data_IF_680772848742
#
_entry.id   IF_680772848742
#
_cell.length_a   1.000
_cell.length_b   1.000
_cell.length_c   1.000
_cell.angle_alpha   90.00
_cell.angle_beta   90.00
_cell.angle_gamma   90.00
#
_symmetry.space_group_name_H-M   'P 1'
#
loop_
_entity.id
_entity.type
_entity.pdbx_description
1 polymer ?
#
# COMPACT_ATOMS: atom_id res chain seq x y z
N UNK A 1 -13.08 -8.21 4.13
CA UNK A 1 -12.58 -7.67 2.90
C UNK A 1 -13.70 -7.46 1.55
N UNK A 2 -13.25 -6.46 1.08
CA UNK A 2 -14.19 -6.67 -0.59
C UNK A 2 -13.12 -5.93 -1.44
N UNK A 3 -13.72 -6.44 -2.80
CA UNK A 3 -12.58 -6.05 -3.92
C UNK A 3 -13.36 -5.63 -5.02
N UNK A 4 -12.97 -4.25 -5.54
CA UNK A 4 -13.54 -3.43 -6.54
C UNK A 4 -12.75 -4.19 -7.96
N UNK A 5 -13.67 -4.32 -8.74
CA UNK A 5 -12.88 -4.58 -10.75
C UNK A 5 -13.13 -4.19 -11.00
N UNK A 6 -12.06 -3.41 -12.14
CA UNK A 6 -12.53 -2.44 -13.42
C UNK A 6 -11.69 -3.26 -14.74
N UNK A 7 -11.75 -2.97 -15.35
CA UNK A 7 -10.58 -3.32 -16.95
C UNK A 7 -11.01 -5.00 -16.88
N UNK A 8 -12.10 -5.58 -16.85
CA UNK A 8 -12.00 -6.84 -16.66
C UNK A 8 -11.92 -7.76 -18.63
N UNK A 9 -11.69 -6.38 -19.34
CA UNK A 9 -11.51 -6.92 -20.63
C UNK A 9 -10.12 -6.62 -20.88
N UNK A 10 -9.06 -6.72 -19.81
CA UNK A 10 -7.88 -6.22 -20.35
C UNK A 10 -7.36 -7.61 -19.60
N UNK A 11 -6.01 -7.91 -20.18
CA UNK A 11 -5.36 -9.60 -19.64
C UNK A 11 -4.22 -9.37 -18.66
N UNK A 12 -3.67 -8.54 -18.45
CA UNK A 12 -2.79 -8.27 -17.36
C UNK A 12 -4.04 -7.59 -16.14
N UNK A 13 -3.27 -8.41 -15.01
CA UNK A 13 -3.58 -8.34 -13.54
C UNK A 13 -2.83 -7.09 -12.93
N UNK A 14 -3.55 -6.16 -12.35
CA UNK A 14 -2.89 -4.96 -10.96
C UNK A 14 -3.59 -5.33 -10.04
N UNK A 15 -3.03 -5.45 -9.02
CA UNK A 15 -3.46 -5.91 -7.58
C UNK A 15 -3.32 -4.27 -6.91
N UNK A 16 -4.04 -3.43 -6.22
CA UNK A 16 -3.79 -1.75 -6.01
C UNK A 16 -4.17 -2.35 -3.95
N UNK A 17 -3.17 -1.70 -3.21
CA UNK A 17 -3.37 -1.84 -1.73
C UNK A 17 -3.38 -0.68 -1.22
N UNK A 18 -4.52 -0.03 -0.63
CA UNK A 18 -4.57 1.49 -0.35
C UNK A 18 -3.38 1.64 1.44
N UNK A 19 -3.64 2.93 1.63
CA UNK A 19 -2.42 3.14 2.80
C UNK A 19 -3.29 2.82 4.54
N UNK A 20 -2.44 3.11 5.25
CA UNK A 20 -3.63 2.52 6.92
C UNK A 20 -4.37 4.16 6.95
N UNK A 21 -5.09 3.89 7.85
CA UNK A 21 -5.62 5.43 8.04
C UNK A 21 -6.75 6.12 6.59
N UNK A 22 -6.43 5.59 5.39
CA UNK A 22 -7.58 6.40 4.61
C UNK A 22 -8.16 4.83 4.02
N UNK A 23 -8.96 4.72 3.11
CA UNK A 23 -10.03 4.21 2.29
C UNK A 23 -9.01 4.18 0.89
N UNK A 24 -9.79 2.87 0.03
CA UNK A 24 -9.89 2.61 -1.04
C UNK A 24 -9.84 3.83 -1.91
N UNK A 25 -10.91 4.44 -1.60
CA UNK A 25 -11.67 5.67 -2.55
C UNK A 25 -10.68 6.88 -2.74
N UNK A 26 -9.01 6.90 -1.85
CA UNK A 26 -8.21 7.41 -2.18
C UNK A 26 -7.30 7.01 -3.06
N UNK A 27 -7.69 6.20 -3.62
CA UNK A 27 -6.72 5.40 -4.85
C UNK A 27 -8.08 5.19 -6.06
N UNK A 28 -8.98 4.99 -5.91
CA UNK A 28 -10.26 4.98 -6.91
C UNK A 28 -10.15 5.84 -7.71
N UNK A 29 -9.61 6.96 -8.15
CA UNK A 29 -9.99 7.46 -9.42
C UNK A 29 -8.81 7.11 -9.73
N UNK A 30 -7.38 6.78 -9.79
CA UNK A 30 -6.56 6.15 -10.10
C UNK A 30 -6.58 5.01 -10.69
N UNK A 31 -6.92 4.34 -9.93
CA UNK A 31 -7.47 2.62 -10.64
C UNK A 31 -8.79 2.65 -11.86
N UNK A 32 -9.67 3.54 -11.80
CA UNK A 32 -10.25 4.01 -12.92
C UNK A 32 -9.61 4.04 -14.24
N UNK A 33 -8.49 5.15 -13.75
CA UNK A 33 -8.22 5.30 -15.06
C UNK A 33 -6.73 4.69 -16.03
N UNK A 34 -6.27 3.94 -14.58
CA UNK A 34 -5.26 2.70 -14.89
C UNK A 34 -6.13 1.58 -15.53
N UNK A 35 -7.48 1.12 -15.28
CA UNK A 35 -8.53 0.04 -15.84
C UNK A 35 -8.14 -0.07 -17.58
N UNK A 36 -8.07 2.17 -17.62
CA UNK A 36 -7.98 1.45 -19.38
C UNK A 36 -7.12 0.48 -20.07
N UNK A 37 -6.05 0.09 -19.34
CA UNK A 37 -4.85 -0.80 -19.90
C UNK A 37 -4.63 -2.34 -19.08
N UNK A 38 -4.94 -2.12 -17.59
CA UNK A 38 -5.08 -3.21 -16.45
C UNK A 38 -6.52 -3.48 -15.90
N UNK A 39 -6.54 -5.14 -16.13
CA UNK A 39 -7.22 -5.91 -15.13
C UNK A 39 -7.17 -5.13 -13.75
N UNK A 40 -7.57 -4.04 -13.05
CA UNK A 40 -7.36 -3.60 -11.78
C UNK A 40 -8.34 -4.63 -11.10
N UNK A 41 -7.76 -5.07 -9.65
CA UNK A 41 -8.14 -5.39 -8.20
C UNK A 41 -8.17 -4.76 -7.25
N UNK A 42 -8.68 -3.62 -6.75
CA UNK A 42 -8.74 -2.69 -5.77
C UNK A 42 -9.40 -3.17 -4.60
N UNK A 43 -8.49 -3.60 -3.24
CA UNK A 43 -8.70 -3.63 -2.20
C UNK A 43 -9.22 -3.14 -1.57
N UNK A 44 -10.50 -3.29 -0.46
CA UNK A 44 -10.79 -2.45 0.87
C UNK A 44 -10.81 -3.19 2.05
N UNK A 45 -9.93 -2.63 2.56
CA UNK A 45 -9.57 -3.40 3.98
C UNK A 45 -10.43 -3.21 5.15
N UNK A 46 -10.74 -4.19 5.85
CA UNK A 46 -11.80 -4.46 6.60
C UNK A 46 -11.79 -3.58 7.74
N UNK A 47 -12.83 -2.96 8.44
CA UNK A 47 -12.94 -1.62 9.30
C UNK A 47 -11.89 -0.23 8.85
N UNK A 48 -11.38 -0.14 7.47
CA UNK A 48 -11.06 1.09 6.35
C UNK A 48 -11.97 1.00 5.20
N UNK A 49 -13.29 0.53 5.04
CA UNK A 49 -13.86 0.29 3.91
C UNK A 49 -15.36 1.25 4.17
N UNK A 50 -15.81 2.32 3.34
CA UNK A 50 -16.67 3.39 3.64
C UNK A 50 -17.53 2.76 3.06
N UNK A 51 -17.82 1.40 2.07
CA UNK A 51 -18.93 0.74 2.08
C UNK A 51 -19.59 -0.48 2.59
N UNK A 52 -18.53 -1.00 3.87
CA UNK A 52 -18.87 -1.51 5.38
C UNK A 52 -18.59 -1.05 6.05
N UNK A 53 -18.88 -0.12 6.83
CA UNK A 53 -18.47 1.31 8.32
C UNK A 53 -18.46 -0.39 9.16
N UNK A 54 -19.37 -1.36 9.37
CA UNK A 54 -19.55 -2.07 10.36
C UNK A 54 -18.41 -3.29 10.44
N UNK A 55 -17.29 -3.34 9.39
CA UNK A 55 -16.00 -4.39 9.27
C UNK A 55 -15.36 -4.11 10.27
N UNK A 56 -14.29 -4.74 10.93
CA UNK A 56 -13.61 -4.16 11.53
C UNK A 56 -12.42 -4.52 11.19
N UNK A 57 -11.00 -4.07 11.05
CA UNK A 57 -9.95 -4.88 10.74
C UNK A 57 -9.04 -5.86 11.72
N UNK A 58 -9.18 -6.90 11.27
CA UNK A 58 -8.30 -8.28 12.47
C UNK A 58 -7.14 -8.07 12.42
N UNK A 59 -5.87 -8.56 11.63
CA UNK A 59 -4.81 -8.41 11.36
C UNK A 59 -3.95 -8.86 9.90
N UNK A 60 -2.99 -7.92 9.91
CA UNK A 60 -2.14 -8.37 8.45
C UNK A 60 -2.27 -9.76 7.91
N UNK A 61 -2.27 -10.86 8.40
CA UNK A 61 -1.94 -11.67 7.99
C UNK A 61 -3.62 -11.93 7.52
N UNK A 62 -4.64 -11.98 8.18
CA UNK A 62 -6.33 -11.74 7.98
C UNK A 62 -6.43 -11.38 6.60
N UNK A 63 -5.76 -9.99 6.27
CA UNK A 63 -5.80 -9.44 4.81
C UNK A 63 -4.94 -9.83 3.62
N UNK A 64 -4.03 -10.05 4.37
CA UNK A 64 -3.70 -11.04 3.03
C UNK A 64 -3.42 -12.23 2.86
N UNK A 65 -4.27 -13.34 3.62
CA UNK A 65 -4.64 -14.29 3.37
C UNK A 65 -5.83 -14.08 2.62
N UNK A 66 -6.57 -13.40 3.01
CA UNK A 66 -8.10 -13.17 2.10
C UNK A 66 -7.84 -12.90 0.81
N UNK A 67 -6.52 -12.13 0.34
CA UNK A 67 -6.53 -11.30 -0.85
C UNK A 67 -5.81 -12.53 -1.68
N UNK A 68 -5.35 -13.41 -0.94
CA UNK A 68 -4.38 -14.20 -1.34
C UNK A 68 -5.61 -15.23 -2.21
N UNK A 69 -6.51 -15.58 -1.26
CA UNK A 69 -7.70 -16.84 -1.17
C UNK A 69 -8.37 -16.11 -2.78
N UNK A 70 -8.74 -14.80 -2.47
CA UNK A 70 -9.43 -14.33 -3.51
C UNK A 70 -8.59 -14.60 -4.94
N UNK A 71 -7.59 -14.27 -5.18
CA UNK A 71 -6.63 -13.99 -6.49
C UNK A 71 -6.51 -15.47 -6.57
N UNK A 72 -6.29 -16.80 -5.99
CA UNK A 72 -6.36 -18.15 -6.08
C UNK A 72 -7.32 -18.44 -6.60
N UNK A 73 -8.71 -17.92 -6.34
CA UNK A 73 -9.83 -18.70 -6.80
C UNK A 73 -10.24 -18.39 -8.22
N UNK A 74 -9.89 -16.71 -8.26
CA UNK A 74 -10.46 -16.22 -9.41
C UNK A 74 -9.77 -16.07 -10.64
N UNK A 75 -7.96 -15.89 -10.08
CA UNK A 75 -7.19 -15.50 -11.29
C UNK A 75 -6.10 -16.93 -11.39
N UNK A 76 -5.98 -18.25 -10.26
CA UNK A 76 -5.38 -19.11 -10.60
C UNK A 76 -3.52 -18.86 -9.58
N UNK A 77 -3.49 -17.97 -9.02
CA UNK A 77 -3.10 -16.91 -8.19
C UNK A 77 -1.76 -16.18 -8.98
N UNK A 78 -1.99 -15.58 -10.47
CA UNK A 78 -0.90 -14.82 -11.11
C UNK A 78 -1.52 -13.94 -10.54
N UNK A 79 -0.21 -12.93 -10.82
CA UNK A 79 -0.61 -11.06 -10.36
C UNK A 79 0.80 -10.63 -11.01
N UNK A 80 0.51 -9.79 -12.59
CA UNK A 80 1.18 -8.83 -13.15
C UNK A 80 1.74 -8.15 -12.61
N UNK A 81 0.70 -7.19 -11.81
CA UNK A 81 1.51 -6.21 -10.69
C UNK A 81 1.14 -6.13 -9.44
N UNK A 82 1.69 -6.20 -8.50
CA UNK A 82 1.18 -5.76 -7.19
C UNK A 82 1.96 -4.57 -6.52
N UNK A 83 0.75 -3.58 -6.31
CA UNK A 83 1.42 -2.20 -5.85
C UNK A 83 0.57 -1.92 -4.24
N UNK A 84 1.47 -1.48 -3.21
CA UNK A 84 1.27 -1.49 -2.11
C UNK A 84 1.55 0.14 -2.00
N UNK A 85 0.45 0.63 -0.87
CA UNK A 85 0.82 2.15 -0.82
C UNK A 85 1.13 2.05 0.74
N UNK A 86 1.92 3.02 1.45
CA UNK A 86 2.28 3.17 2.53
C UNK A 86 2.39 1.63 3.41
N UNK A 87 1.20 1.65 4.47
CA UNK A 87 0.68 0.57 5.04
C UNK A 87 0.34 -0.56 4.05
N UNK A 88 -0.35 -0.42 2.59
CA UNK A 88 -0.21 -1.41 1.46
C UNK A 88 1.16 -2.29 1.20
N UNK A 89 2.01 -1.66 1.47
CA UNK A 89 3.70 -1.90 1.66
C UNK A 89 3.61 -3.08 2.74
N UNK A 90 2.91 -3.17 3.81
CA UNK A 90 2.95 -4.31 4.57
C UNK A 90 2.33 -5.71 4.38
N UNK A 91 0.86 -5.32 3.83
CA UNK A 91 0.19 -6.54 3.00
C UNK A 91 0.62 -6.92 1.88
N UNK A 92 1.43 -6.52 1.18
CA UNK A 92 2.71 -6.78 -0.11
C UNK A 92 3.54 -7.57 0.11
N UNK A 93 4.10 -6.92 1.63
CA UNK A 93 5.48 -7.81 2.37
C UNK A 93 4.50 -9.25 2.78
N UNK A 94 3.60 -8.85 3.59
CA UNK A 94 2.95 -10.58 3.83
C UNK A 94 2.57 -11.81 2.61
N UNK A 95 2.24 -10.98 1.97
CA UNK A 95 1.90 -11.76 0.52
C UNK A 95 3.21 -12.49 0.01
N UNK A 96 4.40 -11.43 -0.43
CA UNK A 96 5.18 -11.90 -0.38
C UNK A 96 5.90 -13.16 0.55
N UNK A 97 6.04 -12.75 2.01
CA UNK A 97 6.54 -13.59 2.78
C UNK A 97 5.90 -15.16 2.47
N UNK A 98 4.17 -15.39 2.50
CA UNK A 98 3.56 -16.55 2.38
C UNK A 98 3.68 -17.17 1.37
N UNK A 99 4.01 -16.61 -0.16
CA UNK A 99 4.53 -16.83 -1.17
C UNK A 99 3.62 -17.63 -1.74
N UNK A 100 2.67 -17.21 -2.14
CA UNK A 100 0.98 -18.53 -2.56
C UNK A 100 0.65 -17.89 -3.96
N UNK A 101 1.32 -16.86 -4.08
CA UNK A 101 1.74 -16.04 -5.37
C UNK A 101 2.23 -15.98 -6.42
N UNK A 102 1.88 -16.02 -7.94
CA UNK A 102 3.05 -16.16 -8.50
C UNK A 102 3.01 -14.85 -9.19
N UNK A 103 3.88 -13.43 -8.74
CA UNK A 103 3.63 -12.22 -9.10
C UNK A 103 5.37 -11.67 -9.31
N UNK A 104 4.74 -11.23 -10.53
CA UNK A 104 5.83 -10.59 -11.51
C UNK A 104 6.20 -9.46 -11.28
N UNK A 105 5.46 -8.21 -11.51
CA UNK A 105 6.17 -7.05 -10.70
C UNK A 105 5.51 -6.39 -9.27
N UNK A 106 6.19 -6.26 -8.36
CA UNK A 106 6.24 -5.66 -7.10
C UNK A 106 6.32 -4.31 -7.08
N UNK A 107 5.69 -3.02 -6.70
CA UNK A 107 5.57 -1.39 -6.51
C UNK A 107 5.60 -1.16 -4.89
N UNK A 108 6.37 -0.56 -4.30
CA UNK A 108 5.89 -0.76 -2.95
C UNK A 108 6.47 0.84 -3.05
N UNK A 109 4.91 1.38 -2.74
CA UNK A 109 5.69 3.21 -2.72
C UNK A 109 5.52 3.79 -1.15
N UNK A 110 5.98 4.62 -0.67
CA UNK A 110 6.73 4.87 0.76
C UNK A 110 6.46 3.88 2.06
N UNK A 111 6.83 2.95 1.12
CA UNK A 111 7.68 1.74 2.06
C UNK A 111 8.54 1.68 3.70
N UNK A 112 8.04 1.87 4.65
CA UNK A 112 8.93 2.09 5.66
C UNK A 112 10.03 0.76 6.07
N UNK A 113 11.31 1.02 5.56
CA UNK A 113 12.48 0.13 5.91
C UNK A 113 13.08 -0.01 7.38
N UNK A 114 12.55 0.32 8.50
CA UNK A 114 12.74 0.23 9.85
C UNK A 114 11.82 -1.25 9.94
N UNK A 115 12.61 -1.64 11.16
CA UNK A 115 11.77 -2.11 12.05
C UNK A 115 11.20 -1.63 13.29
N UNK A 116 10.29 -2.23 13.56
CA UNK A 116 9.23 -1.63 14.69
C UNK A 116 9.97 -2.84 15.87
N UNK A 117 9.62 -1.58 17.13
CA UNK A 117 10.37 -2.28 18.63
C UNK A 117 9.82 -3.50 18.75
N UNK A 118 10.50 -4.77 19.07
CA UNK A 118 10.75 -5.91 19.65
C UNK A 118 10.09 -6.03 21.14
N UNK A 119 8.43 -5.56 21.94
CA UNK A 119 8.15 -6.00 22.85
C UNK A 119 7.66 -6.85 23.61
N UNK A 120 8.57 -7.32 24.44
CA UNK A 120 8.22 -8.70 24.74
C UNK A 120 6.88 -8.93 25.86
N UNK A 121 7.00 -7.98 26.59
CA UNK A 121 5.78 -7.62 27.71
C UNK A 121 4.82 -6.96 27.09
N UNK A 122 3.69 -8.19 27.37
CA UNK A 122 2.06 -7.60 27.03
C UNK A 122 1.86 -6.39 27.46
N UNK A 123 1.98 -6.26 28.61
CA UNK A 123 1.63 -4.64 29.19
C UNK A 123 2.08 -3.68 28.85
N UNK A 124 3.91 -4.01 28.18
CA UNK A 124 4.40 -2.79 27.57
C UNK A 124 3.88 -2.74 26.08
N UNK A 125 3.50 -3.52 25.50
CA UNK A 125 2.94 -3.62 24.36
C UNK A 125 1.72 -2.90 24.17
N UNK A 126 0.47 -3.11 25.44
CA UNK A 126 -0.83 -2.31 25.01
C UNK A 126 -0.35 -1.12 25.84
N UNK A 127 0.61 -0.52 26.62
CA UNK A 127 1.49 0.82 26.78
C UNK A 127 1.86 1.77 25.68
N UNK A 128 2.54 0.54 24.56
CA UNK A 128 2.63 0.88 23.44
C UNK A 128 1.92 1.54 22.55
N UNK A 129 0.77 0.27 22.51
CA UNK A 129 -0.11 0.85 21.62
C UNK A 129 -0.99 1.74 21.80
N UNK A 130 -1.51 2.22 23.24
CA UNK A 130 -2.18 3.07 23.54
C UNK A 130 -1.37 4.50 23.52
N UNK A 131 -0.42 4.50 23.10
CA UNK A 131 0.45 6.04 23.36
C UNK A 131 0.50 5.77 21.44
N UNK A 132 1.12 5.00 20.67
CA UNK A 132 1.42 4.95 19.04
C UNK A 132 0.49 4.81 18.52
N UNK A 133 -0.75 4.42 18.82
CA UNK A 133 -2.19 4.05 18.33
C UNK A 133 -2.81 4.87 18.71
N UNK A 134 -3.24 5.76 19.58
CA UNK A 134 -3.53 6.81 20.06
C UNK A 134 -3.22 8.16 19.29
N UNK A 135 -1.66 8.83 19.20
CA UNK A 135 -1.15 9.54 18.62
C UNK A 135 -1.97 9.37 16.71
N UNK A 136 -2.10 8.31 16.23
CA UNK A 136 -2.96 8.25 14.87
C UNK A 136 -3.93 8.53 15.07
N UNK A 137 -4.67 7.65 16.06
CA UNK A 137 -6.26 7.93 15.92
C UNK A 137 -6.47 9.31 15.76
N UNK A 138 -5.76 10.03 17.09
CA UNK A 138 -6.48 11.13 17.23
C UNK A 138 -6.14 12.45 15.87
N UNK A 139 -5.08 11.70 15.31
CA UNK A 139 -4.40 13.09 13.76
C UNK A 139 -5.24 12.76 13.47
N UNK A 140 -5.44 11.08 12.71
CA UNK A 140 -5.39 10.79 11.48
C UNK A 140 -7.35 10.59 11.97
N UNK A 141 -7.11 9.16 12.05
CA UNK A 141 -8.81 8.89 12.82
C UNK A 141 -9.85 10.30 13.11
N UNK A 142 -9.83 11.03 13.80
CA UNK A 142 -10.30 12.19 14.45
C UNK A 142 -10.07 13.33 13.91
N UNK A 143 -9.61 13.42 12.30
CA UNK A 143 -9.14 14.83 12.32
C UNK A 143 -10.01 15.73 11.51
N UNK A 144 -9.69 17.04 12.14
CA UNK A 144 -10.37 18.10 12.05
C UNK A 144 -9.69 18.75 10.79
N UNK A 145 -10.19 20.25 10.61
CA UNK A 145 -9.51 20.69 9.28
C UNK A 145 -8.30 21.50 9.88
N UNK A 146 -7.54 21.44 11.00
CA UNK A 146 -6.10 21.97 11.36
C UNK A 146 -5.42 20.64 11.14
N UNK A 147 -5.92 19.39 11.53
CA UNK A 147 -5.40 18.19 11.64
C UNK A 147 -4.81 17.85 9.89
N UNK A 148 -5.77 18.11 9.07
CA UNK A 148 -5.71 17.43 8.00
C UNK A 148 -4.90 18.88 7.27
N UNK A 149 -4.75 19.62 7.43
CA UNK A 149 -3.49 20.95 6.76
C UNK A 149 -2.14 20.39 7.35
N UNK A 150 -2.25 19.91 8.96
CA UNK A 150 -0.49 19.32 9.22
C UNK A 150 -0.28 18.07 8.34
N UNK A 151 -1.18 16.93 8.43
CA UNK A 151 -0.94 16.06 7.64
C UNK A 151 -0.72 16.28 5.80
N UNK A 152 -1.32 17.23 5.36
CA UNK A 152 -1.20 17.71 4.25
C UNK A 152 0.28 18.66 4.31
N UNK A 153 0.71 18.97 5.12
CA UNK A 153 2.07 19.41 5.33
C UNK A 153 3.32 18.70 5.36
N UNK A 154 2.98 17.55 6.37
CA UNK A 154 4.15 16.28 6.57
C UNK A 154 4.07 15.27 5.32
N UNK A 155 2.94 14.69 4.89
CA UNK A 155 2.71 14.06 3.30
C UNK A 155 3.26 15.19 2.16
N UNK A 156 3.24 16.19 2.34
CA UNK A 156 3.79 17.31 1.20
C UNK A 156 2.57 16.64 -0.53
N UNK A 157 1.13 16.31 0.52
CA UNK A 157 0.39 16.66 -0.69
C UNK A 157 -0.40 18.11 -0.01
N UNK A 158 -1.72 17.96 -1.23
CA UNK A 158 -2.70 19.42 -0.90
C UNK A 158 -3.34 19.16 0.28
N UNK A 159 -3.86 19.64 0.88
CA UNK A 159 -5.15 19.77 1.48
C UNK A 159 -6.83 18.90 1.02
N UNK A 160 -6.81 19.34 -0.14
CA UNK A 160 -8.34 18.56 -0.53
C UNK A 160 -7.98 17.09 -0.75
N UNK A 161 -6.72 16.93 -1.04
CA UNK A 161 -5.79 15.39 -1.31
C UNK A 161 -6.06 15.18 0.41
N UNK A 162 -5.53 15.51 1.00
CA UNK A 162 -5.37 14.44 2.57
C UNK A 162 -7.11 14.63 2.99
N UNK A 163 -7.80 15.60 2.80
CA UNK A 163 -8.78 15.69 3.16
C UNK A 163 -9.93 14.72 2.64
N UNK A 164 -9.62 14.27 1.39
CA UNK A 164 -10.44 13.09 0.63
C UNK A 164 -10.18 11.56 0.94
N UNK A 165 -8.80 11.42 0.92
CA UNK A 165 -8.19 10.06 1.38
C UNK A 165 -8.51 9.39 2.97
N UNK A 166 -8.40 10.47 3.46
CA UNK A 166 -8.72 10.13 5.19
C UNK A 166 -10.07 9.59 5.67
N UNK A 167 -9.65 8.19 5.92
CA UNK A 167 -11.00 7.89 6.76
C UNK A 167 -11.07 7.92 7.83
N UNK A 168 -11.90 9.23 8.37
CA UNK A 168 -12.14 8.97 10.07
C UNK A 168 -13.03 8.32 10.54
N UNK A 169 -14.02 7.60 9.73
CA UNK A 169 -14.99 6.68 10.60
C UNK A 169 -14.17 5.32 11.48
N UNK A 170 -13.09 4.99 10.91
CA UNK A 170 -12.21 3.53 11.69
C UNK A 170 -12.69 3.42 12.98
N UNK A 171 -13.10 2.52 13.41
CA UNK A 171 -12.88 2.02 15.02
C UNK A 171 -11.93 2.36 16.01
N UNK A 172 -11.69 2.28 16.93
CA UNK A 172 -10.22 2.57 17.65
C UNK A 172 -9.73 0.67 17.84
N UNK A 173 -10.48 -0.29 17.68
CA UNK A 173 -10.26 -1.54 17.56
C UNK A 173 -9.37 -2.02 16.14
N UNK A 174 -10.28 -1.37 14.88
CA UNK A 174 -9.07 -1.52 13.80
C UNK A 174 -8.06 -0.35 13.80
N UNK A 175 -7.98 0.35 14.25
CA UNK A 175 -6.25 1.09 14.17
C UNK A 175 -5.73 0.55 15.28
N UNK A 176 -6.06 -0.42 16.70
CA UNK A 176 -5.16 -0.76 17.69
C UNK A 176 -5.09 -1.72 16.50
N UNK A 177 -5.69 -2.70 15.94
CA UNK A 177 -4.94 -4.56 15.44
C UNK A 177 -4.46 -3.80 14.30
N UNK A 178 -4.04 -2.90 13.37
CA UNK A 178 -3.66 -2.79 12.51
C UNK A 178 -2.05 -2.46 13.13
N UNK A 179 -2.03 -1.83 13.94
CA UNK A 179 -0.65 -1.01 14.22
C UNK A 179 0.11 -2.06 15.00
N UNK A 180 -0.63 -3.25 15.92
CA UNK A 180 -0.30 -4.31 16.76
C UNK A 180 0.38 -5.53 15.87
N UNK A 181 -0.07 -5.60 14.88
CA UNK A 181 0.76 -6.33 13.32
C UNK A 181 2.13 -5.48 13.28
N UNK A 182 2.78 -4.51 13.73
CA UNK A 182 4.01 -4.47 13.42
C UNK A 182 4.76 -4.51 14.73
N UNK A 183 4.45 -4.54 16.25
CA UNK A 183 4.94 -4.55 16.61
C UNK A 183 5.57 -6.03 16.48
N UNK A 184 7.33 -5.77 16.90
CA UNK A 184 8.73 -7.39 16.95
C UNK A 184 8.47 -7.89 15.48
N UNK A 185 7.77 -7.00 14.41
CA UNK A 185 7.82 -7.57 12.71
C UNK A 185 8.64 -6.84 11.84
N UNK A 186 9.78 -7.94 11.97
CA UNK A 186 10.97 -7.99 11.03
C UNK A 186 10.54 -7.97 9.53
N UNK A 187 11.04 -7.32 8.51
CA UNK A 187 10.59 -7.33 7.28
C UNK A 187 12.22 -8.08 6.60
N UNK A 188 11.40 -9.58 6.47
CA UNK A 188 12.78 -10.52 5.27
C UNK A 188 12.60 -9.82 3.70
N UNK A 189 14.08 -8.93 3.57
CA UNK A 189 13.75 -8.68 2.25
C UNK A 189 14.32 -9.84 1.34
N UNK A 190 14.76 -10.71 1.77
CA UNK A 190 15.30 -12.01 0.89
C UNK A 190 13.52 -12.52 -0.44
N UNK A 191 12.81 -11.97 0.08
CA UNK A 191 11.50 -12.20 -0.82
C UNK A 191 11.50 -11.09 -2.13
N UNK A 192 12.52 -10.22 -1.87
CA UNK A 192 12.49 -9.10 -2.97
C UNK A 192 13.41 -10.34 -4.46
N UNK A 193 14.01 -11.59 -4.09
CA UNK A 193 14.21 -12.66 -5.21
C UNK A 193 13.38 -12.65 -6.12
N UNK A 194 11.97 -12.71 -5.45
CA UNK A 194 11.11 -14.05 -5.84
C UNK A 194 10.01 -12.91 -6.85
N UNK A 195 10.26 -11.44 -7.07
CA UNK A 195 9.52 -10.65 -7.84
C UNK A 195 10.53 -9.51 -8.53
N UNK A 196 9.81 -8.88 -9.68
CA UNK A 196 10.79 -7.46 -10.05
C UNK A 196 10.39 -6.63 -9.24
N UNK A 197 11.46 -5.87 -8.30
CA UNK A 197 11.01 -4.81 -7.03
C UNK A 197 11.17 -3.89 -7.38
N UNK A 198 10.45 -3.09 -6.92
CA UNK A 198 10.81 -1.31 -7.02
C UNK A 198 9.98 -0.28 -5.57
N UNK A 199 10.66 0.27 -4.92
CA UNK A 199 10.47 1.02 -4.43
C UNK A 199 10.42 2.61 -4.34
N UNK A 200 9.11 3.37 -4.63
CA UNK A 200 9.07 4.50 -4.73
C UNK A 200 8.94 5.32 -3.76
N UNK A 201 9.26 6.56 -3.47
CA UNK A 201 9.17 7.54 -2.35
C UNK A 201 9.04 8.98 -2.79
N UNK A 202 8.01 9.42 -2.68
CA UNK A 202 7.76 11.09 -2.73
C UNK A 202 8.33 11.81 -1.78
N UNK A 203 9.51 12.78 -2.14
CA UNK A 203 10.28 13.33 -0.87
C UNK A 203 9.66 14.83 -0.90
N UNK A 204 8.46 15.31 -1.50
CA UNK A 204 8.64 16.71 -1.06
C UNK A 204 8.09 16.86 0.81
N UNK A 205 7.29 15.87 1.30
CA UNK A 205 6.72 16.15 2.56
C UNK A 205 8.45 15.83 3.35
N UNK A 206 7.99 15.13 4.78
CA UNK A 206 8.90 14.93 5.53
C UNK A 206 8.39 13.23 5.69
N UNK A 207 7.53 12.72 5.43
CA UNK A 207 7.39 11.16 5.78
C UNK A 207 8.60 10.47 4.72
N UNK A 208 8.57 10.83 3.82
CA UNK A 208 8.91 9.40 2.97
C UNK A 208 10.87 9.48 3.26
N UNK A 209 11.19 10.79 3.54
CA UNK A 209 12.28 11.22 4.10
C UNK A 209 12.71 10.25 5.09
N UNK A 210 11.89 10.12 6.30
CA UNK A 210 12.31 9.26 7.19
C UNK A 210 11.73 7.91 6.60
N UNK A 211 10.84 7.61 6.03
CA UNK A 211 10.83 6.15 5.59
C UNK A 211 12.04 5.46 5.19
N UNK A 212 12.66 6.17 4.19
CA UNK A 212 13.72 5.90 3.28
C UNK A 212 15.02 5.87 3.65
N UNK A 213 15.05 6.45 5.01
CA UNK A 213 16.36 6.43 6.06
C UNK A 213 17.30 5.58 5.76
N UNK A 214 17.04 4.32 6.15
CA UNK A 214 17.43 2.79 5.52
C UNK A 214 17.89 2.49 4.06
N UNK A 215 17.47 3.16 3.53
CA UNK A 215 17.78 2.69 1.79
C UNK A 215 18.93 2.25 1.45
N UNK A 216 20.58 3.01 2.12
CA UNK A 216 21.40 3.14 1.43
C UNK A 216 22.26 1.85 2.38
N UNK A 217 21.70 1.61 3.68
CA UNK A 217 22.01 -0.23 4.49
C UNK A 217 21.17 -1.35 3.96
N UNK A 218 20.49 -0.85 2.51
CA UNK A 218 19.25 -1.89 2.13
C UNK A 218 20.03 -2.42 0.85
N UNK A 219 20.54 -1.67 -0.21
CA UNK A 219 21.42 -1.46 -1.24
C UNK A 219 22.95 -2.16 -0.60
N UNK A 220 23.60 -1.69 0.63
CA UNK A 220 24.71 -2.40 0.91
C UNK A 220 24.33 -3.68 0.93
N UNK A 221 23.45 -4.26 1.32
CA UNK A 221 22.98 -5.59 1.75
C UNK A 221 22.92 -6.44 0.06
N UNK A 222 23.08 -5.91 -0.81
CA UNK A 222 22.82 -6.63 -2.56
C UNK A 222 21.50 -7.59 -2.11
N UNK A 223 20.52 -6.92 -1.46
CA UNK A 223 19.24 -7.45 -2.30
C UNK A 223 18.69 -6.84 -3.81
N UNK A 224 17.67 -7.76 -4.30
CA UNK A 224 17.55 -6.96 -6.08
C UNK A 224 16.15 -5.92 -5.81
N UNK A 225 16.95 -4.83 -5.84
CA UNK A 225 15.08 -4.09 -6.19
C UNK A 225 15.93 -2.69 -6.58
N UNK A 226 15.21 -2.25 -7.58
CA UNK A 226 14.90 -0.89 -7.95
C UNK A 226 14.70 0.47 -6.99
N UNK A 227 14.87 1.38 -6.96
CA UNK A 227 14.48 2.59 -6.00
C UNK A 227 14.49 4.15 -6.96
N UNK A 228 12.99 4.50 -7.08
CA UNK A 228 12.73 6.06 -7.40
C UNK A 228 12.47 6.89 -6.54
N UNK A 229 12.87 8.34 -6.59
CA UNK A 229 12.81 9.06 -5.51
C UNK A 229 12.34 10.33 -6.57
N UNK A 230 10.80 10.76 -6.14
CA UNK A 230 9.99 11.67 -6.58
C UNK A 230 10.37 12.92 -5.75
N UNK A 231 11.05 13.98 -5.92
CA UNK A 231 11.17 14.93 -5.50
C UNK A 231 10.39 15.93 -5.44
N UNK A 232 9.37 16.25 -6.07
CA UNK A 232 8.65 16.92 -6.48
C UNK A 232 6.87 16.22 -6.12
N UNK A 233 6.51 14.92 -5.23
CA UNK A 233 5.62 14.25 -4.84
C UNK A 233 5.80 14.21 -3.79
N UNK A 234 4.54 14.36 -3.08
CA UNK A 234 4.49 14.01 -1.32
C UNK A 234 3.84 12.48 -1.09
N UNK A 235 3.90 12.19 -0.09
CA UNK A 235 4.26 10.51 0.47
C UNK A 235 2.94 10.00 -0.25
N UNK A 236 2.98 9.13 -1.38
CA UNK A 236 1.59 8.61 -1.89
C UNK A 236 1.15 9.86 -3.05
N UNK A 237 2.03 10.71 -3.25
CA UNK A 237 1.22 11.61 -4.49
C UNK A 237 0.98 11.36 -5.55
N UNK A 238 1.76 10.29 -6.22
CA UNK A 238 1.87 9.87 -7.06
C UNK A 238 0.82 9.31 -7.67
N UNK A 239 0.31 8.32 -6.83
CA UNK A 239 -1.04 7.72 -6.98
C UNK A 239 -2.20 8.49 -6.42
N UNK A 240 -2.24 9.84 -5.98
CA UNK A 240 -3.02 10.13 -5.36
C UNK A 240 -3.62 11.15 -5.95
N UNK A 241 -2.36 12.16 -6.84
CA UNK A 241 -2.54 13.59 -7.46
C UNK A 241 -2.26 13.74 -8.98
N UNK A 242 -1.50 12.50 -9.08
CA UNK A 242 -0.78 13.08 -10.52
C UNK A 242 -1.44 11.30 -11.14
N UNK A 243 -2.52 11.07 -11.66
CA UNK A 243 -2.54 9.76 -12.31
C UNK A 243 -2.01 9.71 -13.64
N UNK A 244 -1.85 10.54 -14.61
CA UNK A 244 -1.09 10.36 -15.43
C UNK A 244 0.64 10.14 -15.67
N UNK A 245 1.42 10.61 -14.82
CA UNK A 245 2.37 10.11 -14.28
C UNK A 245 2.40 9.04 -13.57
N UNK A 246 2.10 8.63 -12.71
CA UNK A 246 1.60 7.14 -11.92
C UNK A 246 1.47 5.91 -13.19
N UNK A 247 0.69 6.35 -14.12
CA UNK A 247 0.36 5.13 -15.27
C UNK A 247 1.60 5.19 -15.93
N UNK A 248 2.49 6.11 -16.64
CA UNK A 248 3.54 6.34 -17.37
C UNK A 248 5.05 5.62 -16.68
N UNK A 249 4.77 5.74 -14.83
CA UNK A 249 5.61 5.63 -13.99
C UNK A 249 5.53 3.76 -13.91
N UNK A 250 4.20 3.55 -13.52
CA UNK A 250 3.60 1.34 -13.60
C UNK A 250 4.10 1.03 -15.56
N UNK A 251 3.98 1.92 -16.44
CA UNK A 251 4.32 1.34 -17.51
C UNK A 251 5.76 1.40 -18.07
N UNK A 252 6.38 2.10 -17.26
CA UNK A 252 8.25 2.00 -17.63
C UNK A 252 8.58 1.01 -16.61
N UNK A 253 8.34 0.65 -15.60
CA UNK A 253 8.40 -0.52 -14.79
C UNK A 253 8.12 -2.04 -14.82
N UNK A 254 6.74 -1.73 -15.61
CA UNK A 254 6.21 -3.45 -15.98
C UNK A 254 5.35 -2.98 -17.53
N UNK A 255 6.67 -3.12 -18.43
CA UNK A 255 6.38 -2.60 -20.11
C UNK A 255 5.34 -3.84 -20.51
N UNK A 256 3.87 -3.44 -20.88
CA UNK A 256 3.58 -4.74 -21.16
C UNK A 256 3.47 -5.02 -22.43
N UNK A 257 3.42 -6.52 -22.15
CA UNK A 257 3.55 -7.42 -23.58
C UNK A 257 2.89 -6.80 -24.56
N UNK A 258 3.09 -6.41 -25.58
CA UNK A 258 2.88 -5.87 -26.78
C UNK A 258 2.39 -7.33 -27.27
N UNK A 259 0.63 -6.88 -27.56
CA UNK A 259 -0.18 -7.96 -28.23
C UNK A 259 0.10 -8.56 -28.84
N UNK A 260 0.31 -9.98 -28.90
CA UNK A 260 0.36 -10.88 -30.41
C UNK A 260 -0.79 -10.61 -31.24
N UNK A 261 -0.84 -9.76 -31.68
CA UNK A 261 -2.20 -9.84 -32.89
C UNK A 261 -1.56 -10.51 -34.17
N UNK A 262 -1.25 -11.80 -33.90
CA UNK A 262 -1.18 -12.48 -34.62
C UNK A 262 -2.67 -13.05 -35.19
N UNK A 263 -3.30 -12.35 -36.39
CA UNK A 263 -4.58 -12.52 -36.76
C UNK A 263 -4.12 -14.42 -37.20
N UNK A 264 -5.02 -15.30 -36.83
CA UNK A 264 -5.11 -16.16 -37.31
C UNK A 264 -6.12 -15.95 -38.09
N UNK A 265 -5.49 -16.23 -39.29
CA UNK A 265 -6.05 -16.78 -40.58
C UNK A 265 -6.38 -17.99 -40.37
#
# INVERSE_FOLDING_TARGET
MKYFEFGKENEELMVLLHGGGTSYLGVLPTAKKIAEKYHVVLLAYDGFNPSEPETEFQSLAYEAQGLEDYLIENYGGKVDILYGLSYGCRTLMQVLEDNRLEITTTIADGMSLRDYPDIKSDFWKEVYLFFFTGTFFVIMGRAGKLRKRFLAKITGRSFEEADRILYTKASWKSWKNQDKCLIGKKTDYSVFENTDMHIWYGIKGTVDKKLSANLEELKAKGYPFTCKIFEDMGHGGLIGENTERFIEEVNAVHPQSKGKTEKRV
#
